data_IF_841456947903
#
_entry.id   IF_841456947903
#
_cell.length_a   1.000
_cell.length_b   1.000
_cell.length_c   1.000
_cell.angle_alpha   90.00
_cell.angle_beta   90.00
_cell.angle_gamma   90.00
#
_symmetry.space_group_name_H-M   'P 1'
#
loop_
_entity.id
_entity.type
_entity.pdbx_description
1 polymer ?
#
# COMPACT_ATOMS: atom_id res chain seq x y z
N UNK A 1 -4.97 -23.60 14.24
CA UNK A 1 -3.32 -24.76 13.71
C UNK A 1 -2.11 -24.21 13.85
N UNK A 2 -2.51 -22.59 12.78
CA UNK A 2 -1.18 -21.64 12.65
C UNK A 2 -0.75 -21.31 15.04
N UNK A 3 -1.74 -22.04 15.49
CA UNK A 3 -1.22 -21.28 16.92
C UNK A 3 -0.39 -21.76 17.37
N UNK A 4 -0.25 -23.56 16.81
CA UNK A 4 1.07 -24.72 17.32
C UNK A 4 2.32 -24.21 17.06
N UNK A 5 2.44 -23.39 15.46
CA UNK A 5 3.33 -23.32 15.40
C UNK A 5 4.60 -21.47 15.64
N UNK A 6 3.01 -20.95 16.31
CA UNK A 6 3.85 -19.81 16.71
C UNK A 6 4.53 -19.76 18.38
N UNK A 7 3.47 -20.41 18.69
CA UNK A 7 4.14 -21.17 20.61
C UNK A 7 5.57 -20.97 20.81
N UNK A 8 6.24 -21.77 19.37
CA UNK A 8 7.78 -21.99 19.35
C UNK A 8 8.34 -21.03 19.01
N UNK A 9 7.99 -20.04 18.70
CA UNK A 9 8.60 -18.69 18.05
C UNK A 9 7.97 -17.57 18.48
N UNK A 10 8.36 -17.01 19.24
CA UNK A 10 7.38 -15.55 20.25
C UNK A 10 7.70 -14.41 19.21
N UNK A 11 8.89 -14.41 18.62
CA UNK A 11 9.53 -13.48 17.92
C UNK A 11 8.12 -13.00 16.73
N UNK A 12 8.28 -14.70 15.99
CA UNK A 12 7.07 -14.15 15.09
C UNK A 12 5.74 -14.11 15.18
N UNK A 13 5.35 -15.08 16.42
CA UNK A 13 3.93 -14.68 16.63
C UNK A 13 3.97 -13.10 16.96
N UNK A 14 4.72 -12.33 17.67
CA UNK A 14 4.42 -10.62 17.28
C UNK A 14 4.18 -10.18 16.61
N UNK A 15 5.18 -10.58 15.22
CA UNK A 15 5.40 -10.37 13.75
C UNK A 15 4.02 -10.39 12.69
N UNK A 16 3.62 -11.57 13.29
CA UNK A 16 2.30 -12.18 12.66
C UNK A 16 1.22 -11.65 13.25
N UNK A 17 1.19 -11.63 14.46
CA UNK A 17 -0.02 -10.82 15.15
C UNK A 17 0.41 -8.96 14.84
N UNK A 18 1.22 -8.56 14.50
CA UNK A 18 1.20 -7.31 13.94
C UNK A 18 0.81 -7.14 12.53
N UNK A 19 1.03 -8.14 11.70
CA UNK A 19 0.20 -8.17 9.85
C UNK A 19 -0.96 -8.43 10.16
N UNK A 20 -1.61 -9.21 10.84
CA UNK A 20 -2.88 -9.60 11.71
C UNK A 20 -3.55 -7.97 11.59
N UNK A 21 -3.05 -7.33 12.64
CA UNK A 21 -3.43 -6.13 12.89
C UNK A 21 -3.80 -5.31 11.86
N UNK A 22 -2.39 -5.24 10.83
CA UNK A 22 -2.64 -4.54 9.96
C UNK A 22 -3.56 -4.64 8.67
N UNK A 23 -3.98 -6.57 8.43
CA UNK A 23 -4.76 -6.43 7.44
C UNK A 23 -6.15 -6.25 8.11
N UNK A 24 -6.75 -6.33 9.36
CA UNK A 24 -7.92 -5.89 9.67
C UNK A 24 -8.13 -4.54 9.47
N UNK A 25 -7.19 -3.58 10.42
CA UNK A 25 -7.23 -2.05 9.98
C UNK A 25 -7.86 -1.73 8.45
N UNK A 26 -6.90 -2.27 7.72
CA UNK A 26 -7.03 -1.78 5.89
C UNK A 26 -8.33 -2.60 5.61
N UNK A 27 -8.60 -3.64 6.07
CA UNK A 27 -10.13 -3.87 5.67
C UNK A 27 -11.55 -3.42 6.36
N UNK A 28 -11.25 -3.24 7.00
CA UNK A 28 -12.60 -2.27 7.96
C UNK A 28 -12.65 -0.97 7.79
N UNK A 29 -11.35 -0.38 7.57
CA UNK A 29 -11.12 1.42 7.45
C UNK A 29 -11.16 1.64 8.69
N UNK A 30 -10.57 0.69 10.04
CA UNK A 30 -10.49 1.57 10.98
C UNK A 30 -9.34 2.25 11.36
N UNK A 31 -9.48 3.28 11.79
CA UNK A 31 -8.51 4.58 11.81
C UNK A 31 -8.38 4.42 13.57
N UNK A 32 -9.12 4.32 14.64
CA UNK A 32 -8.66 3.98 15.87
C UNK A 32 -7.55 3.00 15.96
N UNK A 33 -7.45 1.74 15.23
CA UNK A 33 -6.58 0.54 15.36
C UNK A 33 -5.56 0.98 14.48
N UNK A 34 -5.37 1.77 13.41
CA UNK A 34 -4.26 2.54 12.97
C UNK A 34 -3.37 3.13 13.57
N UNK A 35 -4.24 4.38 14.38
CA UNK A 35 -3.66 5.20 15.03
C UNK A 35 -3.14 4.23 16.20
N UNK A 36 -3.41 3.34 17.15
CA UNK A 36 -2.67 2.78 17.92
C UNK A 36 -1.77 1.83 17.70
N UNK A 37 -1.79 1.51 16.97
CA UNK A 37 -0.93 0.33 16.56
C UNK A 37 0.75 1.33 15.76
N UNK A 38 0.54 2.27 14.81
CA UNK A 38 1.20 3.11 14.47
C UNK A 38 1.84 4.40 15.63
N UNK A 39 1.35 4.76 17.16
CA UNK A 39 1.51 5.03 18.29
C UNK A 39 2.75 4.40 19.16
N UNK A 40 1.94 2.78 19.36
CA UNK A 40 2.13 1.94 20.41
C UNK A 40 3.53 0.67 20.04
N UNK A 41 3.54 0.86 18.56
CA UNK A 41 5.30 0.24 18.02
C UNK A 41 5.67 0.08 18.77
N UNK A 42 6.75 -0.78 18.80
CA UNK A 42 7.99 -0.88 19.06
C UNK A 42 8.99 -1.78 18.27
N UNK A 43 10.00 -1.02 17.72
CA UNK A 43 10.52 -2.40 16.72
C UNK A 43 11.18 -3.27 17.90
N UNK A 44 11.53 -4.03 16.81
CA UNK A 44 12.01 -5.26 17.69
C UNK A 44 13.14 -6.05 16.74
N UNK A 45 14.01 -5.51 15.92
CA UNK A 45 15.09 -6.09 14.46
C UNK A 45 14.66 -6.62 13.96
N UNK A 46 13.55 -6.43 13.48
CA UNK A 46 12.34 -7.46 12.14
C UNK A 46 12.10 -6.46 11.35
N UNK A 47 11.57 -7.17 9.94
CA UNK A 47 11.52 -6.66 8.66
C UNK A 47 10.10 -6.14 8.91
N UNK A 48 9.63 -6.46 10.32
CA UNK A 48 8.14 -5.59 10.45
C UNK A 48 8.89 -3.78 11.20
N UNK A 49 9.60 -3.86 11.32
CA UNK A 49 9.94 -2.45 11.69
C UNK A 49 10.21 -1.88 10.02
N UNK A 50 11.05 -2.23 9.35
CA UNK A 50 10.53 -1.44 7.60
C UNK A 50 9.31 -1.12 7.28
N UNK A 51 8.47 -2.19 7.49
CA UNK A 51 6.86 -1.87 7.43
C UNK A 51 6.21 -0.88 7.91
N UNK A 52 6.64 -0.86 9.52
CA UNK A 52 6.02 -0.24 9.99
C UNK A 52 6.71 1.08 10.04
N UNK A 53 7.49 1.45 9.57
CA UNK A 53 8.41 2.81 9.18
C UNK A 53 7.85 3.51 7.96
N UNK A 54 7.81 2.88 7.20
CA UNK A 54 7.03 2.77 5.47
C UNK A 54 5.42 3.39 5.91
N UNK A 55 4.35 2.68 7.22
CA UNK A 55 3.26 2.97 7.53
C UNK A 55 3.38 4.11 7.60
N UNK A 56 4.46 4.55 8.91
CA UNK A 56 4.37 6.08 10.04
C UNK A 56 4.68 7.43 9.02
N UNK A 57 5.54 7.03 7.99
CA UNK A 57 5.76 7.79 7.35
C UNK A 57 4.72 8.22 5.87
N UNK A 58 3.61 7.48 5.68
CA UNK A 58 2.86 7.39 4.80
C UNK A 58 1.33 7.95 6.07
N UNK A 59 1.60 7.94 6.90
CA UNK A 59 0.24 7.74 7.95
C UNK A 59 -0.53 8.41 7.50
N UNK A 60 -0.38 9.77 6.78
CA UNK A 60 -1.89 11.00 6.66
C UNK A 60 -2.16 10.21 5.39
N UNK A 61 -1.29 9.85 4.55
CA UNK A 61 -2.24 9.49 3.36
C UNK A 61 -3.03 7.86 3.84
N UNK A 62 -2.64 7.02 4.56
CA UNK A 62 -3.03 5.74 4.83
C UNK A 62 -4.58 6.26 5.81
N UNK A 63 -4.79 7.42 6.81
CA UNK A 63 -5.59 8.04 7.23
C UNK A 63 -6.61 8.63 6.51
N UNK A 64 -6.03 9.10 5.22
CA UNK A 64 -7.46 9.85 4.68
C UNK A 64 -7.88 8.62 3.69
N UNK A 65 -7.47 7.32 3.16
CA UNK A 65 -7.91 6.56 2.31
C UNK A 65 -8.44 5.55 3.19
N UNK A 66 -8.76 5.52 4.48
CA UNK A 66 -9.76 5.11 5.46
C UNK A 66 -10.60 6.11 5.62
N UNK A 67 -10.62 7.09 5.69
CA UNK A 67 -11.51 8.15 5.83
C UNK A 67 -12.58 8.40 4.43
N UNK A 68 -12.35 8.40 3.25
CA UNK A 68 -12.82 8.38 2.26
C UNK A 68 -12.98 7.23 1.04
N UNK A 69 -13.90 7.34 0.71
CA UNK A 69 -14.54 5.90 -0.16
C UNK A 69 -13.75 6.35 -1.46
N UNK A 70 -13.07 7.11 -1.71
CA UNK A 70 -12.27 7.23 -2.66
C UNK A 70 -11.15 5.83 -3.32
N UNK A 71 -11.79 5.30 -4.81
CA UNK A 71 -10.94 4.16 -4.84
C UNK A 71 -9.60 4.78 -5.62
N UNK A 72 -8.59 4.04 -5.87
CA UNK A 72 -7.82 3.94 -6.86
C UNK A 72 -7.67 3.83 -8.05
N UNK A 73 -8.97 3.19 -8.81
CA UNK A 73 -9.56 2.35 -9.19
C UNK A 73 -9.41 3.19 -10.61
N UNK A 74 -9.78 4.44 -10.88
CA UNK A 74 -9.42 5.56 -12.04
C UNK A 74 -8.18 5.62 -12.34
N UNK A 75 -7.25 5.82 -10.86
CA UNK A 75 -5.89 6.37 -11.70
C UNK A 75 -5.19 5.35 -12.31
N UNK A 76 -5.58 3.89 -11.24
CA UNK A 76 -4.87 2.62 -11.73
C UNK A 76 -5.56 2.70 -13.34
N UNK A 77 -6.32 2.90 -13.78
CA UNK A 77 -6.94 2.58 -15.17
C UNK A 77 -6.55 3.21 -16.12
N UNK A 78 -6.06 4.51 -15.74
CA UNK A 78 -4.99 5.49 -16.17
C UNK A 78 -3.68 5.15 -16.48
N UNK A 79 -3.40 4.69 -15.62
CA UNK A 79 -1.48 3.87 -15.63
C UNK A 79 -1.64 3.01 -16.04
N UNK A 80 -2.83 1.80 -16.24
CA UNK A 80 -2.61 0.85 -16.94
C UNK A 80 -2.72 1.39 -18.69
N UNK A 81 -3.66 1.85 -18.80
CA UNK A 81 -3.34 2.40 -20.58
C UNK A 81 -2.10 3.85 -20.97
N UNK A 82 -1.19 3.80 -20.04
CA UNK A 82 -0.17 4.79 -20.17
C UNK A 82 0.65 3.61 -20.28
N UNK A 83 0.82 2.44 -19.52
CA UNK A 83 1.46 1.18 -20.11
C UNK A 83 1.67 0.78 -21.01
N UNK A 84 0.43 0.31 -21.40
CA UNK A 84 -0.01 -0.60 -22.72
C UNK A 84 0.43 0.68 -23.79
N UNK A 85 0.13 1.91 -23.89
CA UNK A 85 0.86 2.88 -24.80
C UNK A 85 2.39 2.56 -24.81
N UNK A 86 3.10 2.52 -23.99
CA UNK A 86 4.22 2.33 -23.73
C UNK A 86 4.61 0.94 -24.18
N UNK A 87 4.37 -0.22 -24.06
CA UNK A 87 4.34 -1.41 -24.53
C UNK A 87 4.20 -1.62 -25.81
N UNK A 88 2.71 -1.14 -26.70
CA UNK A 88 2.77 -0.85 -27.95
C UNK A 88 3.54 -0.18 -28.74
N UNK A 89 4.58 0.69 -28.31
CA UNK A 89 5.06 1.52 -29.13
C UNK A 89 6.51 1.01 -29.23
N UNK A 90 7.35 0.54 -30.29
CA UNK A 90 8.76 0.24 -30.36
C UNK A 90 9.84 1.18 -30.56
N UNK A 91 9.49 2.39 -29.03
CA UNK A 91 10.58 3.37 -28.70
C UNK A 91 9.51 4.50 -29.23
N UNK A 92 10.04 5.79 -28.56
CA UNK A 92 9.29 7.07 -28.42
C UNK A 92 10.13 7.97 -29.26
N UNK A 93 10.23 8.01 -30.28
CA UNK A 93 11.25 8.88 -31.28
C UNK A 93 10.89 10.20 -30.71
N UNK A 94 9.71 10.66 -30.22
CA UNK A 94 9.42 11.99 -29.87
C UNK A 94 8.65 12.11 -28.68
N UNK A 95 9.25 12.67 -27.50
CA UNK A 95 8.14 12.64 -25.90
C UNK A 95 7.49 13.58 -26.36
N UNK A 96 7.13 14.58 -26.79
CA UNK A 96 5.72 15.49 -27.29
C UNK A 96 4.55 14.33 -27.86
N UNK A 97 5.09 13.90 -28.77
CA UNK A 97 4.07 12.83 -29.53
C UNK A 97 3.37 11.80 -28.69
N UNK A 98 4.16 11.42 -27.54
CA UNK A 98 3.84 10.55 -26.37
C UNK A 98 2.50 11.24 -25.44
N UNK A 99 3.37 12.45 -24.87
CA UNK A 99 1.98 13.10 -24.14
C UNK A 99 1.48 13.58 -24.84
N UNK A 100 1.18 13.93 -25.98
CA UNK A 100 -0.28 14.13 -26.18
C UNK A 100 -0.97 12.54 -27.00
N UNK A 101 -0.63 12.13 -27.13
CA UNK A 101 -0.81 10.63 -26.75
C UNK A 101 -1.64 10.08 -25.34
N UNK A 102 -1.04 10.72 -24.14
CA UNK A 102 -1.50 10.34 -22.76
C UNK A 102 -2.63 11.73 -22.79
N UNK A 103 -2.38 12.64 -23.04
CA UNK A 103 -3.41 13.72 -23.34
C UNK A 103 -4.98 13.08 -23.65
N UNK A 104 -5.41 12.49 -24.74
CA UNK A 104 -5.76 11.81 -25.43
C UNK A 104 -6.48 10.52 -24.92
N UNK A 105 -6.07 9.92 -24.30
CA UNK A 105 -6.45 8.56 -23.23
C UNK A 105 -7.48 9.38 -22.27
N UNK A 106 -7.36 10.54 -21.60
CA UNK A 106 -7.69 11.09 -20.32
C UNK A 106 -9.28 12.20 -21.14
N UNK A 107 -9.48 12.26 -22.33
CA UNK A 107 -10.31 13.07 -22.97
C UNK A 107 -11.66 11.86 -23.56
#
# INVERSE_FOLDING_TARGET
>A
MVDLGLKNFPQFAENYQTYQTILTFIRNRDRATLQQLVMNYRPNGTEMDTVMRTIQKNYLGIRNACLYDYSNGPLEGINRKIKELKRSCYGFSNLRHFFIRIKLIHA
#
